data_IF_817714150566
#
_entry.id   IF_817714150566
#
_cell.length_a   1.000
_cell.length_b   1.000
_cell.length_c   1.000
_cell.angle_alpha   90.00
_cell.angle_beta   90.00
_cell.angle_gamma   90.00
#
_symmetry.space_group_name_H-M   'P 1'
#
loop_
_entity.id
_entity.type
_entity.pdbx_description
1 polymer ?
#
# COMPACT_ATOMS: atom_id res chain seq x y z
N UNK A 1 27.85 18.52 -11.29
CA UNK A 1 26.09 19.20 -9.84
C UNK A 1 25.72 19.61 -11.33
N UNK A 2 24.14 19.01 -10.14
CA UNK A 2 23.02 19.45 -10.98
C UNK A 2 22.37 21.22 -10.74
N UNK A 3 22.58 22.18 -11.38
CA UNK A 3 22.10 23.59 -11.71
C UNK A 3 20.75 23.53 -10.21
N UNK A 4 19.72 22.36 -10.71
CA UNK A 4 18.43 22.21 -9.98
C UNK A 4 18.98 22.44 -8.49
N UNK A 5 19.93 21.04 -8.37
CA UNK A 5 20.42 21.07 -6.71
C UNK A 5 20.48 22.22 -6.03
N UNK A 6 21.45 23.05 -6.66
CA UNK A 6 22.20 24.11 -5.97
C UNK A 6 21.44 25.36 -6.47
N UNK A 7 19.93 25.34 -6.84
CA UNK A 7 19.00 26.56 -6.97
C UNK A 7 18.19 26.21 -5.54
N UNK A 8 18.19 24.75 -5.33
CA UNK A 8 17.46 24.51 -4.41
C UNK A 8 18.18 24.78 -2.72
N UNK A 9 19.26 24.54 -2.87
CA UNK A 9 20.32 25.09 -2.10
C UNK A 9 20.05 26.23 -1.15
N UNK A 10 20.08 27.00 -2.53
CA UNK A 10 19.81 28.48 -1.76
C UNK A 10 18.60 28.95 -1.86
N UNK A 11 17.57 28.11 -2.04
CA UNK A 11 16.08 28.78 -2.31
C UNK A 11 15.56 28.28 -0.55
N UNK A 12 16.19 27.28 -0.15
CA UNK A 12 16.06 26.85 1.71
C UNK A 12 16.99 27.91 2.35
N UNK A 13 18.17 28.35 1.93
CA UNK A 13 18.89 29.27 2.71
C UNK A 13 18.22 30.84 2.78
N UNK A 14 17.56 30.72 1.87
CA UNK A 14 17.27 32.02 1.70
C UNK A 14 16.03 32.40 2.63
N UNK A 15 14.91 31.05 2.76
CA UNK A 15 13.69 30.79 3.18
C UNK A 15 13.99 30.51 5.11
N UNK A 16 15.27 29.57 4.85
CA UNK A 16 15.37 29.86 6.48
C UNK A 16 16.40 31.49 7.31
N UNK A 17 16.57 31.97 6.36
CA UNK A 17 17.01 33.40 6.94
C UNK A 17 15.42 34.18 6.85
N UNK A 18 14.88 34.27 5.60
CA UNK A 18 13.53 35.45 5.92
C UNK A 18 12.79 35.02 6.98
N UNK A 19 12.32 33.95 7.35
CA UNK A 19 12.22 32.84 8.47
C UNK A 19 12.60 33.74 9.91
N UNK A 20 13.85 33.75 10.17
CA UNK A 20 14.37 33.99 11.06
C UNK A 20 14.63 35.65 11.13
N UNK A 21 14.49 36.43 10.49
CA UNK A 21 14.07 37.86 10.15
C UNK A 21 12.57 38.27 10.46
N UNK A 22 11.66 37.09 10.05
CA UNK A 22 10.01 37.47 10.20
C UNK A 22 9.77 37.09 12.02
N UNK A 23 11.04 36.37 12.37
CA UNK A 23 10.67 35.71 13.49
C UNK A 23 11.19 36.73 14.74
N UNK A 24 12.04 37.91 14.49
CA UNK A 24 12.85 38.85 15.26
C UNK A 24 11.74 40.43 14.70
N UNK A 25 11.53 40.03 13.44
CA UNK A 25 10.10 41.68 13.38
C UNK A 25 9.29 40.79 12.59
N UNK A 26 7.80 41.26 13.44
CA UNK A 26 6.90 40.73 13.26
C UNK A 26 6.42 41.73 11.89
N UNK A 27 6.75 42.27 11.52
CA UNK A 27 6.41 43.73 10.47
C UNK A 27 5.85 42.26 9.28
N UNK A 28 5.22 43.67 8.57
CA UNK A 28 4.16 42.62 7.06
C UNK A 28 5.30 42.73 6.04
N UNK A 29 6.14 43.88 5.79
CA UNK A 29 7.52 43.18 4.73
C UNK A 29 7.89 42.31 5.22
N UNK A 30 8.28 41.52 6.24
CA UNK A 30 9.21 40.40 6.81
C UNK A 30 8.10 39.24 6.52
N UNK A 31 7.00 39.02 6.90
CA UNK A 31 5.93 38.44 6.63
C UNK A 31 6.05 37.75 5.20
N UNK A 32 5.84 38.70 4.10
CA UNK A 32 5.78 38.69 2.41
C UNK A 32 6.66 38.28 2.24
N UNK A 33 8.41 38.42 2.97
CA UNK A 33 9.12 37.99 2.21
C UNK A 33 9.28 36.56 2.80
N UNK A 34 9.53 36.30 3.73
CA UNK A 34 9.05 35.04 4.15
C UNK A 34 8.25 33.73 3.33
N UNK A 35 6.87 34.35 2.70
CA UNK A 35 6.06 33.83 2.07
C UNK A 35 6.66 33.96 0.89
N UNK A 36 6.95 34.44 0.14
CA UNK A 36 7.77 34.55 -1.16
C UNK A 36 8.85 33.42 -1.40
N UNK A 37 9.58 33.18 -0.21
CA UNK A 37 10.28 32.77 0.06
C UNK A 37 10.30 31.31 0.11
N UNK A 38 9.39 30.94 0.93
CA UNK A 38 8.62 29.61 0.76
C UNK A 38 8.06 29.16 -0.63
N UNK A 39 7.56 30.31 -1.08
CA UNK A 39 6.57 29.91 -2.58
C UNK A 39 7.73 29.60 -3.70
N UNK A 40 8.89 30.10 -3.35
CA UNK A 40 9.99 29.70 -4.83
C UNK A 40 10.44 28.21 -4.17
N UNK A 41 10.85 27.88 -2.81
CA UNK A 41 11.32 26.85 -2.59
C UNK A 41 10.37 25.79 -2.72
N UNK A 42 9.10 25.78 -2.56
CA UNK A 42 7.56 25.02 -2.78
C UNK A 42 7.45 24.64 -4.08
N UNK A 43 8.06 25.62 -5.01
CA UNK A 43 7.79 25.59 -6.88
C UNK A 43 9.08 24.64 -6.93
N UNK A 44 10.16 24.87 -6.61
CA UNK A 44 11.37 23.96 -6.73
C UNK A 44 11.14 22.84 -6.89
N UNK A 45 10.45 22.06 -5.24
CA UNK A 45 9.87 21.10 -5.22
C UNK A 45 8.63 20.73 -6.21
N UNK A 46 8.08 21.33 -6.24
CA UNK A 46 6.36 20.49 -7.18
C UNK A 46 7.07 19.36 -7.80
N UNK A 47 7.51 19.48 -8.67
CA UNK A 47 7.46 18.08 -9.38
C UNK A 47 7.78 16.92 -8.90
N UNK A 48 8.61 17.25 -7.94
CA UNK A 48 8.95 15.69 -7.03
C UNK A 48 7.25 15.59 -6.10
N UNK A 49 6.92 16.72 -5.87
CA UNK A 49 5.46 16.39 -4.62
C UNK A 49 4.94 15.97 -5.90
N UNK A 50 4.32 15.73 -7.06
CA UNK A 50 3.51 15.55 -7.90
C UNK A 50 3.37 13.79 -7.91
N UNK A 51 5.09 14.04 -8.63
CA UNK A 51 5.74 12.62 -8.33
C UNK A 51 5.45 11.85 -7.23
N UNK A 52 5.27 11.89 -6.06
CA UNK A 52 5.73 11.49 -4.85
C UNK A 52 3.65 11.12 -4.72
N UNK A 53 2.58 12.16 -4.86
CA UNK A 53 1.29 12.40 -4.74
C UNK A 53 0.74 11.27 -5.71
N UNK A 54 1.18 10.72 -6.79
CA UNK A 54 0.59 10.00 -7.94
C UNK A 54 1.64 8.38 -6.83
N UNK A 55 2.52 8.53 -6.78
CA UNK A 55 3.15 6.95 -5.92
C UNK A 55 2.69 6.82 -4.93
N UNK A 56 2.07 7.34 -4.22
CA UNK A 56 1.29 7.11 -2.88
C UNK A 56 -0.09 6.86 -3.12
N UNK A 57 -0.82 7.07 -4.77
CA UNK A 57 -2.02 6.78 -4.91
C UNK A 57 -3.24 8.13 -4.54
N UNK A 58 -2.57 9.28 -4.29
CA UNK A 58 -3.47 10.47 -3.79
C UNK A 58 -3.85 10.75 -4.43
N UNK A 59 -4.19 10.77 -6.19
CA UNK A 59 -4.35 11.65 -6.48
C UNK A 59 -5.72 12.30 -6.71
N UNK A 60 -6.25 11.34 -6.18
CA UNK A 60 -7.90 11.77 -5.79
C UNK A 60 -8.10 12.49 -4.50
N UNK A 61 -6.70 12.97 -4.20
CA UNK A 61 -6.75 13.84 -2.90
C UNK A 61 -5.22 14.93 -3.23
N UNK A 62 -5.07 15.04 -4.36
CA UNK A 62 -4.03 16.26 -4.90
C UNK A 62 -3.68 17.33 -4.28
N UNK A 63 -5.08 18.17 -3.64
CA UNK A 63 -5.23 18.95 -3.04
C UNK A 63 -4.43 19.11 -1.20
N UNK A 64 -4.89 17.87 -0.35
CA UNK A 64 -4.36 17.38 0.55
C UNK A 64 -2.89 16.86 0.80
N UNK A 65 -2.43 16.35 -0.23
CA UNK A 65 -1.49 15.84 -0.36
C UNK A 65 -0.56 17.33 -0.89
N UNK A 66 -0.77 18.22 -1.33
CA UNK A 66 0.14 19.15 -1.52
C UNK A 66 0.44 20.32 -0.17
N UNK A 67 -1.24 20.02 0.22
CA UNK A 67 -0.64 20.73 1.87
C UNK A 67 0.00 20.06 2.67
N UNK A 68 0.13 18.67 2.62
CA UNK A 68 1.33 17.80 3.92
C UNK A 68 2.23 18.03 3.74
N UNK A 69 2.17 17.90 2.15
CA UNK A 69 4.02 18.24 1.57
C UNK A 69 4.50 19.66 1.97
N UNK A 70 3.64 20.57 1.69
CA UNK A 70 4.00 21.71 2.24
C UNK A 70 4.35 22.06 3.99
N UNK A 71 3.31 21.10 4.66
CA UNK A 71 4.05 21.27 5.74
C UNK A 71 5.23 20.27 6.23
N UNK A 72 5.70 19.31 5.16
CA UNK A 72 6.93 18.92 5.14
C UNK A 72 8.10 19.10 5.10
N UNK A 73 7.88 20.28 3.99
CA UNK A 73 8.72 21.15 3.37
C UNK A 73 9.05 22.66 4.53
N UNK A 74 8.03 23.28 5.44
CA UNK A 74 8.30 23.65 6.15
C UNK A 74 9.05 23.46 6.68
N UNK A 75 8.43 22.05 7.83
CA UNK A 75 9.55 21.51 9.04
C UNK A 75 10.82 21.29 8.56
N UNK A 76 11.34 20.38 7.41
CA UNK A 76 12.40 20.13 6.88
C UNK A 76 13.62 21.34 6.49
N UNK A 77 12.98 22.84 6.47
CA UNK A 77 13.73 23.74 6.35
C UNK A 77 13.90 24.11 7.75
N UNK A 78 13.04 24.06 9.03
CA UNK A 78 13.35 24.25 10.19
C UNK A 78 14.64 23.55 10.73
N UNK A 79 14.82 22.43 10.62
CA UNK A 79 15.79 21.23 11.12
C UNK A 79 16.94 20.83 9.86
N UNK A 80 16.72 21.76 8.77
CA UNK A 80 17.74 21.45 8.02
C UNK A 80 18.84 21.30 8.71
N UNK A 81 20.16 20.54 8.56
CA UNK A 81 21.72 20.97 8.72
C UNK A 81 22.52 20.24 7.54
N UNK A 82 23.11 21.54 6.63
CA UNK A 82 23.36 21.20 5.44
C UNK A 82 25.05 20.58 5.64
N UNK A 83 25.53 20.39 6.98
CA UNK A 83 26.56 19.38 7.01
C UNK A 83 26.46 18.08 7.01
N UNK A 84 25.26 17.45 7.11
CA UNK A 84 24.28 15.86 7.39
C UNK A 84 24.06 15.71 6.36
N UNK A 85 22.86 15.98 5.60
CA UNK A 85 22.70 16.11 4.29
C UNK A 85 22.33 17.36 2.75
N UNK A 86 22.24 17.05 1.71
CA UNK A 86 21.76 18.03 1.07
C UNK A 86 20.30 17.95 1.23
N UNK A 87 19.60 18.82 0.97
CA UNK A 87 18.29 19.70 1.43
C UNK A 87 17.69 18.45 0.66
N UNK A 88 17.79 18.23 -0.69
CA UNK A 88 16.91 17.49 -1.25
C UNK A 88 16.88 16.04 -1.56
N UNK A 89 17.77 15.69 -0.71
CA UNK A 89 18.01 14.07 0.09
C UNK A 89 16.89 14.09 1.53
N UNK A 90 17.25 15.57 2.58
CA UNK A 90 16.88 15.49 3.40
C UNK A 90 15.29 15.82 2.93
N UNK A 91 14.59 16.40 2.63
CA UNK A 91 13.40 17.20 2.05
C UNK A 91 12.54 15.90 1.88
N UNK A 92 12.93 15.23 0.89
CA UNK A 92 12.44 13.94 -0.07
C UNK A 92 11.66 12.83 1.24
N UNK A 93 12.81 12.67 2.45
CA UNK A 93 12.23 12.00 3.49
C UNK A 93 10.91 12.06 3.89
N UNK A 94 11.07 13.56 4.78
CA UNK A 94 9.89 14.03 5.24
C UNK A 94 8.44 13.90 4.11
N UNK A 95 8.83 14.45 2.98
CA UNK A 95 7.45 14.74 1.86
C UNK A 95 6.90 13.17 1.90
N UNK A 96 8.08 11.82 1.65
CA UNK A 96 7.51 10.71 2.20
C UNK A 96 6.60 10.50 3.58
N UNK A 97 7.25 10.75 4.78
CA UNK A 97 6.78 10.73 5.99
C UNK A 97 4.82 10.96 6.13
N UNK A 98 4.82 12.26 5.60
CA UNK A 98 3.91 13.31 5.98
C UNK A 98 2.64 12.88 4.67
N UNK A 99 3.07 12.03 3.15
CA UNK A 99 2.14 11.39 2.47
C UNK A 99 1.63 9.49 2.96
N UNK A 100 2.81 9.11 3.27
CA UNK A 100 2.32 7.90 4.56
C UNK A 100 1.65 8.10 5.99
N UNK A 101 1.58 9.12 5.99
CA UNK A 101 0.95 9.67 7.46
C UNK A 101 -0.82 9.69 6.52
N UNK A 102 -0.66 10.60 5.58
CA UNK A 102 -2.26 11.16 4.73
C UNK A 102 -3.13 9.69 4.40
N UNK A 103 -1.85 8.94 3.77
CA UNK A 103 -2.33 7.74 3.25
C UNK A 103 -3.23 6.82 4.36
N UNK A 104 -2.49 6.58 5.74
CA UNK A 104 -3.03 5.83 6.75
C UNK A 104 -4.43 6.61 6.93
N UNK A 105 -4.79 8.07 6.96
CA UNK A 105 -5.42 8.58 7.46
C UNK A 105 -7.02 8.27 6.67
N UNK A 106 -6.64 8.68 5.33
CA UNK A 106 -7.09 8.40 4.13
C UNK A 106 -8.07 6.98 4.13
N UNK A 107 -7.55 5.79 4.99
CA UNK A 107 -7.90 4.23 5.34
C UNK A 107 -8.51 4.15 6.42
N UNK A 108 -9.23 5.18 7.42
CA UNK A 108 -9.51 4.99 8.52
C UNK A 108 -8.12 4.91 9.47
N UNK A 109 -7.01 5.01 9.29
CA UNK A 109 -5.88 4.89 10.27
C UNK A 109 -5.47 6.09 10.92
N UNK A 110 -6.07 6.74 12.12
CA UNK A 110 -5.55 7.73 12.56
C UNK A 110 -4.66 6.88 13.91
N UNK A 111 -3.30 7.29 13.22
CA UNK A 111 -2.44 7.00 14.30
C UNK A 111 -2.82 7.02 15.35
N UNK A 112 -3.73 7.26 16.03
CA UNK A 112 -3.66 7.19 17.90
C UNK A 112 -2.69 6.75 18.60
N UNK A 113 -2.02 7.30 19.44
CA UNK A 113 -1.70 6.68 20.74
C UNK A 113 -2.54 5.68 21.53
N UNK A 114 -1.91 4.34 21.47
CA UNK A 114 -2.81 3.84 22.64
C UNK A 114 -2.61 4.21 23.56
N UNK A 115 -1.35 4.86 24.16
CA UNK A 115 -1.46 4.83 25.28
C UNK A 115 -2.10 6.18 25.87
N UNK A 116 -1.99 7.59 24.75
CA UNK A 116 -2.79 8.36 24.82
C UNK A 116 -4.22 8.34 25.07
N UNK A 117 -4.70 7.18 24.29
CA UNK A 117 -6.03 7.21 24.09
C UNK A 117 -6.53 6.28 25.77
N UNK A 118 -5.19 5.23 26.38
CA UNK A 118 -5.69 4.84 27.49
C UNK A 118 -5.61 5.68 28.97
N UNK A 119 -4.81 6.93 28.68
CA UNK A 119 -4.53 7.94 29.62
C UNK A 119 -5.64 9.31 29.74
N UNK A 120 -6.59 8.94 28.19
CA UNK A 120 -7.85 9.87 28.45
C UNK A 120 -9.10 9.04 29.02
N UNK A 121 -9.15 7.52 29.11
CA UNK A 121 -9.74 6.76 29.62
C UNK A 121 -10.65 6.30 28.35
N UNK A 122 -10.34 6.53 26.78
CA UNK A 122 -11.22 6.58 25.83
C UNK A 122 -10.71 5.12 25.31
N UNK A 123 -9.92 3.99 25.80
CA UNK A 123 -9.15 3.32 25.47
C UNK A 123 -10.28 2.07 25.70
N UNK A 124 -11.42 2.42 26.70
CA UNK A 124 -12.16 1.12 27.64
C UNK A 124 -13.53 1.37 26.46
N UNK A 125 -13.87 2.35 25.27
CA UNK A 125 -14.74 2.28 24.95
C UNK A 125 -14.69 2.25 23.08
N UNK A 126 -13.02 2.15 23.04
CA UNK A 126 -12.42 1.18 21.41
C UNK A 126 -12.09 0.11 21.60
N UNK A 127 -12.48 -0.47 22.92
CA UNK A 127 -13.05 -2.23 22.80
C UNK A 127 -13.75 -2.48 22.19
N UNK A 128 -13.83 -3.39 21.07
CA UNK A 128 -14.80 -3.83 20.58
C UNK A 128 -14.98 -5.12 20.87
N UNK A 129 -15.90 -5.78 21.72
CA UNK A 129 -15.60 -7.09 22.31
C UNK A 129 -16.04 -8.00 20.76
N UNK A 130 -14.56 -9.12 20.93
CA UNK A 130 -14.39 -9.63 19.33
C UNK A 130 -13.92 -8.83 18.37
N UNK A 131 -13.44 -8.17 18.48
CA UNK A 131 -12.28 -7.28 17.39
C UNK A 131 -11.32 -8.35 17.07
N UNK A 132 -10.34 -8.43 18.18
CA UNK A 132 -9.61 -9.67 18.01
C UNK A 132 -10.13 -11.23 16.99
N UNK A 133 -10.99 -11.64 17.54
CA UNK A 133 -11.69 -12.94 17.15
C UNK A 133 -12.35 -12.45 15.62
N UNK A 134 -12.33 -11.31 14.98
CA UNK A 134 -12.93 -10.68 14.03
C UNK A 134 -11.87 -10.36 13.25
N UNK A 135 -10.63 -10.38 13.48
CA UNK A 135 -9.32 -10.22 13.17
C UNK A 135 -8.86 -11.37 12.43
N UNK A 136 -8.56 -12.37 13.34
CA UNK A 136 -8.10 -13.36 13.35
C UNK A 136 -8.40 -14.07 12.44
N UNK A 137 -10.12 -14.06 12.09
CA UNK A 137 -10.42 -15.10 11.52
C UNK A 137 -10.63 -14.31 10.06
N UNK A 138 -10.54 -12.55 10.23
CA UNK A 138 -10.50 -12.00 8.35
C UNK A 138 -8.83 -12.31 7.99
N UNK A 139 -8.18 -12.51 8.96
CA UNK A 139 -6.43 -13.00 8.46
C UNK A 139 -6.70 -14.13 7.97
N UNK A 140 -7.26 -15.27 8.77
CA UNK A 140 -7.33 -16.55 8.35
C UNK A 140 -7.78 -17.06 6.98
N UNK A 141 -9.15 -16.17 7.18
CA UNK A 141 -9.90 -15.98 5.26
C UNK A 141 -9.14 -15.30 4.45
N UNK A 142 -8.18 -14.74 4.80
CA UNK A 142 -7.23 -14.08 3.66
C UNK A 142 -6.58 -14.90 3.56
N UNK A 143 -5.62 -15.49 4.29
CA UNK A 143 -4.55 -16.36 4.05
C UNK A 143 -5.28 -17.60 3.31
N UNK A 144 -6.45 -18.09 3.37
CA UNK A 144 -6.75 -19.19 3.24
C UNK A 144 -7.49 -18.80 1.59
N UNK A 145 -8.13 -17.71 1.39
CA UNK A 145 -8.41 -17.35 -0.05
C UNK A 145 -6.41 -17.09 -1.12
N UNK A 146 -5.58 -16.75 -0.57
CA UNK A 146 -4.40 -16.49 -1.01
C UNK A 146 -3.40 -17.75 -1.28
N UNK A 147 -4.23 -18.58 -0.28
CA UNK A 147 -3.52 -19.97 -0.67
C UNK A 147 -4.03 -20.92 -2.15
N UNK A 148 -5.54 -21.01 -1.70
CA UNK A 148 -6.85 -21.38 -2.71
C UNK A 148 -6.10 -20.63 -4.17
N UNK A 149 -6.56 -19.60 -4.41
CA UNK A 149 -5.36 -18.69 -5.41
C UNK A 149 -4.50 -19.23 -6.19
N UNK A 150 -3.29 -19.37 -5.09
CA UNK A 150 -1.94 -19.95 -5.84
C UNK A 150 -2.29 -21.40 -5.90
N UNK A 151 -2.71 -21.98 -5.58
CA UNK A 151 -3.06 -23.68 -5.69
C UNK A 151 -3.92 -23.51 -7.15
N UNK A 152 -4.76 -22.91 -7.31
CA UNK A 152 -5.56 -22.80 -8.48
C UNK A 152 -4.60 -22.24 -9.69
N UNK A 153 -3.53 -21.04 -9.66
CA UNK A 153 -3.24 -20.41 -10.52
C UNK A 153 -2.06 -21.72 -11.35
N UNK A 154 -1.44 -22.35 -10.04
CA UNK A 154 -0.37 -23.73 -10.60
C UNK A 154 -0.88 -24.89 -11.05
N UNK A 155 -2.27 -24.65 -10.54
CA UNK A 155 -2.94 -25.97 -11.45
C UNK A 155 -3.62 -25.52 -12.80
N UNK A 156 -4.36 -24.61 -12.94
CA UNK A 156 -4.65 -24.02 -14.59
C UNK A 156 -3.31 -23.63 -15.01
N UNK A 157 -2.26 -23.07 -15.13
CA UNK A 157 -0.82 -23.61 -15.91
C UNK A 157 -0.92 -24.73 -15.80
N UNK A 158 -0.49 -25.85 -15.30
CA UNK A 158 -0.78 -27.21 -15.94
C UNK A 158 -1.76 -27.46 -16.81
N UNK A 159 -2.53 -27.31 -16.61
CA UNK A 159 -3.89 -27.85 -17.28
C UNK A 159 -4.33 -27.32 -18.49
N UNK A 160 -3.45 -26.07 -18.43
CA UNK A 160 -3.36 -25.39 -19.85
C UNK A 160 -2.11 -26.19 -20.86
N UNK A 161 -1.24 -26.48 -20.03
CA UNK A 161 0.03 -27.06 -21.06
C UNK A 161 -0.66 -28.27 -21.24
N UNK A 162 -1.27 -29.36 -20.75
CA UNK A 162 -1.67 -30.61 -20.89
C UNK A 162 -2.96 -30.46 -22.15
N UNK A 163 -3.46 -29.43 -21.89
CA UNK A 163 -4.48 -29.00 -23.40
C UNK A 163 -4.09 -29.06 -24.12
N UNK A 164 -3.19 -28.07 -24.18
CA UNK A 164 -2.40 -27.63 -25.39
C UNK A 164 -1.51 -28.60 -26.16
N UNK A 165 -1.23 -30.03 -25.61
CA UNK A 165 -0.96 -30.93 -26.44
C UNK A 165 -2.44 -31.70 -27.49
N UNK A 166 -3.09 -31.40 -27.12
CA UNK A 166 -3.90 -32.46 -27.92
C UNK A 166 -4.20 -31.77 -29.04
N UNK A 167 -4.61 -32.46 -30.46
CA UNK A 167 -4.82 -32.34 -31.29
C UNK A 167 -6.52 -31.35 -31.34
N UNK A 168 -7.00 -31.31 -30.85
CA UNK A 168 -8.31 -30.45 -30.58
C UNK A 168 -8.58 -29.00 -29.57
N UNK A 169 -7.19 -28.57 -29.89
CA UNK A 169 -6.65 -27.18 -28.78
C UNK A 169 -7.85 -26.20 -29.39
N UNK A 170 -9.28 -26.14 -30.19
CA UNK A 170 -9.89 -24.92 -29.88
C UNK A 170 -10.45 -25.20 -28.61
N UNK A 171 -10.87 -23.59 -27.64
CA UNK A 171 -11.52 -23.44 -26.54
C UNK A 171 -10.92 -24.24 -25.92
N UNK A 172 -9.23 -23.99 -25.35
CA UNK A 172 -8.72 -24.54 -24.37
C UNK A 172 -9.01 -23.10 -23.22
N UNK A 173 -8.25 -21.94 -23.40
CA UNK A 173 -9.29 -21.07 -22.32
C UNK A 173 -10.30 -21.09 -21.58
N UNK A 174 -11.59 -21.00 -22.42
CA UNK A 174 -12.99 -20.83 -21.60
C UNK A 174 -12.99 -22.36 -20.76
N UNK A 175 -12.50 -23.33 -21.17
CA UNK A 175 -12.47 -24.81 -20.78
C UNK A 175 -12.12 -24.68 -19.44
N UNK A 176 -10.23 -23.90 -19.59
CA UNK A 176 -9.43 -24.17 -18.58
C UNK A 176 -10.08 -23.17 -17.22
N UNK A 177 -10.68 -21.75 -17.96
CA UNK A 177 -12.05 -20.69 -16.73
C UNK A 177 -12.94 -21.51 -16.39
N UNK A 178 -13.73 -22.13 -17.01
CA UNK A 178 -14.65 -22.82 -16.41
C UNK A 178 -14.26 -24.23 -15.12
N UNK A 179 -13.38 -24.65 -15.73
CA UNK A 179 -13.03 -25.70 -14.72
C UNK A 179 -12.33 -25.32 -13.45
N UNK A 180 -11.55 -24.43 -13.41
CA UNK A 180 -11.26 -23.41 -12.25
C UNK A 180 -11.99 -22.49 -11.67
N UNK A 181 -12.90 -21.85 -11.76
CA UNK A 181 -14.30 -20.97 -11.38
C UNK A 181 -14.65 -22.23 -10.83
N UNK A 182 -15.40 -23.61 -10.84
CA UNK A 182 -15.41 -24.08 -10.39
C UNK A 182 -14.64 -25.07 -9.04
N UNK A 183 -13.15 -25.11 -9.24
CA UNK A 183 -12.48 -25.65 -8.10
C UNK A 183 -12.58 -24.42 -7.18
N UNK A 184 -12.33 -23.08 -7.63
CA UNK A 184 -12.21 -22.18 -6.39
C UNK A 184 -13.58 -22.02 -5.45
N UNK A 185 -14.75 -22.27 -6.38
CA UNK A 185 -15.46 -22.21 -5.48
C UNK A 185 -15.77 -23.23 -4.48
N UNK A 186 -15.51 -24.66 -4.82
CA UNK A 186 -15.15 -25.67 -3.63
C UNK A 186 -13.90 -25.65 -2.48
N UNK A 187 -12.96 -24.96 -2.92
CA UNK A 187 -11.59 -23.97 -2.18
C UNK A 187 -11.76 -23.36 -1.52
N UNK A 188 -12.50 -22.26 -1.58
CA UNK A 188 -12.99 -20.95 -0.73
C UNK A 188 -14.68 -20.88 0.24
N UNK A 189 -15.85 -21.91 -0.06
CA UNK A 189 -16.68 -21.16 -0.35
C UNK A 189 -17.61 -22.21 1.02
N UNK A 190 -17.56 -22.64 1.53
CA UNK A 190 -17.85 -23.83 2.69
C UNK A 190 -19.33 -23.63 2.67
N UNK A 191 -19.73 -22.79 2.71
CA UNK A 191 -21.25 -21.94 2.52
C UNK A 191 -22.46 -22.93 1.19
N UNK A 192 -21.42 -22.49 0.35
CA UNK A 192 -22.24 -23.02 -1.16
C UNK A 192 -22.29 -24.58 -0.84
N UNK A 193 -22.64 -25.06 -0.65
CA UNK A 193 -23.06 -26.73 -0.27
C UNK A 193 -24.85 -26.36 -1.41
N UNK A 194 -25.44 -25.17 -1.69
CA UNK A 194 -26.84 -25.19 -2.26
C UNK A 194 -26.93 -25.41 -3.60
N UNK A 195 -25.70 -25.78 -3.94
CA UNK A 195 -25.46 -26.41 -5.58
C UNK A 195 -25.27 -27.76 -5.69
N UNK A 196 -25.99 -28.38 -5.99
CA UNK A 196 -25.53 -29.47 -6.09
C UNK A 196 -24.76 -30.10 -7.56
N UNK A 197 -23.24 -30.33 -7.72
CA UNK A 197 -23.05 -30.41 -8.39
C UNK A 197 -23.67 -32.24 -9.37
N UNK A 198 -23.46 -31.49 -11.08
CA UNK A 198 -23.42 -32.80 -11.79
C UNK A 198 -22.33 -33.55 -11.68
N UNK A 199 -22.46 -34.86 -11.95
CA UNK A 199 -21.65 -35.75 -12.03
C UNK A 199 -20.23 -35.51 -12.36
N UNK A 200 -20.21 -34.81 -13.78
CA UNK A 200 -19.22 -34.48 -14.27
C UNK A 200 -18.49 -33.28 -13.62
N UNK A 201 -19.39 -32.79 -13.02
CA UNK A 201 -18.50 -31.73 -12.51
C UNK A 201 -17.71 -32.27 -11.04
N UNK A 202 -18.10 -32.96 -10.26
CA UNK A 202 -17.91 -33.73 -9.30
C UNK A 202 -16.41 -34.77 -9.87
N UNK A 203 -16.91 -35.35 -10.81
CA UNK A 203 -15.28 -35.84 -11.25
C UNK A 203 -14.56 -34.84 -11.85
N UNK A 204 -14.66 -33.90 -12.19
CA UNK A 204 -13.06 -32.56 -12.60
C UNK A 204 -12.91 -32.36 -11.52
N UNK A 205 -13.69 -32.29 -9.97
CA UNK A 205 -13.61 -31.32 -8.72
C UNK A 205 -12.14 -32.39 -8.31
N UNK A 206 -12.91 -33.45 -7.99
CA UNK A 206 -12.12 -34.93 -7.55
C UNK A 206 -10.66 -34.98 -8.38
N UNK A 207 -10.72 -35.08 -9.44
CA UNK A 207 -9.38 -35.05 -10.38
C UNK A 207 -8.24 -33.86 -10.34
N UNK A 208 -9.28 -32.18 -10.36
CA UNK A 208 -7.89 -31.20 -9.73
C UNK A 208 -7.44 -31.46 -8.41
N UNK A 209 -8.18 -31.54 -7.45
CA UNK A 209 -7.89 -31.75 -5.96
C UNK A 209 -6.69 -32.98 -5.73
N UNK A 210 -7.10 -34.01 -6.74
CA UNK A 210 -6.05 -35.06 -6.26
C UNK A 210 -4.81 -34.61 -7.00
N UNK A 211 -4.74 -33.78 -8.69
CA UNK A 211 -3.78 -33.30 -8.91
C UNK A 211 -2.29 -32.62 -8.09
N UNK A 212 -3.57 -31.21 -7.13
CA UNK A 212 -3.14 -30.39 -6.58
C UNK A 212 -2.42 -31.13 -5.05
N UNK A 213 -2.70 -31.83 -4.59
CA UNK A 213 -2.85 -33.08 -3.44
C UNK A 213 -1.16 -33.58 -3.74
N UNK A 214 -1.47 -34.36 -4.83
CA UNK A 214 -0.04 -34.70 -4.92
C UNK A 214 1.13 -33.98 -4.99
N UNK A 215 0.93 -32.79 -5.78
CA UNK A 215 2.37 -31.54 -5.92
C UNK A 215 2.34 -31.52 -5.34
N UNK A 216 1.30 -30.72 -3.69
CA UNK A 216 2.07 -30.30 -3.00
C UNK A 216 3.12 -31.53 -2.03
N UNK A 217 2.11 -32.90 -1.68
CA UNK A 217 2.88 -33.70 -1.47
C UNK A 217 5.05 -34.08 -1.78
N UNK A 218 4.60 -33.58 -3.31
CA UNK A 218 5.83 -34.06 -4.39
C UNK A 218 6.82 -32.68 -4.19
N UNK A 219 6.78 -31.85 -3.55
CA UNK A 219 7.31 -30.64 -3.18
C UNK A 219 8.13 -30.75 -1.91
N UNK A 220 9.47 -30.86 -1.87
CA UNK A 220 10.23 -31.24 -0.85
C UNK A 220 10.41 -29.77 0.06
N UNK A 221 10.36 -30.00 1.33
CA UNK A 221 10.13 -29.25 2.46
C UNK A 221 8.57 -29.62 3.25
N UNK A 222 7.49 -30.31 2.91
CA UNK A 222 6.70 -30.85 3.81
C UNK A 222 6.34 -32.12 4.56
N UNK A 223 6.90 -32.49 5.71
CA UNK A 223 6.83 -33.37 6.39
C UNK A 223 5.05 -33.34 7.04
N UNK A 224 4.93 -33.56 6.96
CA UNK A 224 3.20 -34.00 7.55
C UNK A 224 3.70 -34.83 9.30
N UNK A 225 3.52 -33.83 10.22
CA UNK A 225 3.64 -34.37 11.75
C UNK A 225 2.52 -35.02 11.90
N UNK A 226 2.61 -36.51 12.68
CA UNK A 226 1.73 -36.90 12.92
C UNK A 226 0.86 -37.15 14.18
#
# INVERSE_FOLDING_TARGET
MSEDSDALERAVTDYIQARAARDCDAGPRARIRADRAFARLAALLAPRVRYFTRRYGLTDAAEDAAQACAIAIHRAAERYDPRRARFTTYVSWQIRAELQALRQRQRGGAALSLDALAATGAAAWLAEPGAQDAAESHASERLARRCADRLLDDWTARRRAALARQPRAARVESRVAAEAALIRRRLIDVETETRRLSESERHIVRRALADIARRVAAKPGFRPES
#
